data_IF_792723353573
#
_entry.id   IF_792723353573
#
_cell.length_a   1.000
_cell.length_b   1.000
_cell.length_c   1.000
_cell.angle_alpha   90.00
_cell.angle_beta   90.00
_cell.angle_gamma   90.00
#
_symmetry.space_group_name_H-M   'P 1'
#
loop_
_entity.id
_entity.type
_entity.pdbx_description
1 polymer ?
#
# COMPACT_ATOMS: atom_id res chain seq x y z
N UNK A 1 23.16 -4.11 -6.56
CA UNK A 1 21.80 -3.76 -4.86
C UNK A 1 21.27 -2.80 -5.01
N UNK A 2 19.87 -2.88 -5.28
CA UNK A 2 19.16 -1.93 -5.73
C UNK A 2 18.56 -1.71 -4.04
N UNK A 3 18.54 0.10 -4.09
CA UNK A 3 17.49 0.51 -2.53
C UNK A 3 16.49 1.17 -3.39
N UNK A 4 15.64 1.25 -2.36
CA UNK A 4 14.19 1.82 -2.25
C UNK A 4 13.48 2.14 -1.30
N UNK A 5 12.84 3.05 -0.82
CA UNK A 5 12.15 2.95 0.48
C UNK A 5 10.76 4.27 0.16
N UNK A 6 9.54 3.81 0.72
CA UNK A 6 9.15 4.27 0.43
C UNK A 6 8.13 5.33 2.30
N UNK A 7 7.43 6.58 2.50
CA UNK A 7 7.06 6.70 3.74
C UNK A 7 5.85 7.29 3.32
N UNK A 8 4.84 7.33 4.61
CA UNK A 8 3.94 7.77 4.97
C UNK A 8 3.99 8.78 5.42
N UNK A 9 3.38 10.32 5.31
CA UNK A 9 3.44 11.38 5.81
C UNK A 9 2.55 12.44 5.35
N UNK A 10 1.48 12.85 6.65
CA UNK A 10 -0.08 12.88 6.40
C UNK A 10 0.05 14.39 7.09
N UNK A 11 -0.97 15.06 6.08
CA UNK A 11 -1.30 16.29 6.80
C UNK A 11 -3.16 15.97 6.95
N UNK A 12 -3.15 17.30 7.60
CA UNK A 12 -5.10 17.34 7.91
C UNK A 12 -6.00 17.63 6.45
N UNK A 13 -5.22 17.99 5.89
CA UNK A 13 -6.26 18.89 4.90
C UNK A 13 -5.01 18.70 3.41
N UNK A 14 -6.33 18.08 2.22
CA UNK A 14 -5.63 18.02 0.94
C UNK A 14 -4.86 19.43 0.49
N UNK A 15 -5.07 20.84 0.75
CA UNK A 15 -4.74 21.72 0.03
C UNK A 15 -3.09 21.56 0.91
N UNK A 16 -3.08 21.43 1.92
CA UNK A 16 -1.36 21.01 2.37
C UNK A 16 -0.65 19.89 1.47
N UNK A 17 -1.28 19.06 1.67
CA UNK A 17 -0.91 17.71 0.69
C UNK A 17 -0.10 17.99 -0.59
N UNK A 18 -0.80 19.73 -1.42
CA UNK A 18 -0.79 19.98 -2.84
C UNK A 18 0.48 20.77 -2.05
N UNK A 19 0.67 21.37 -1.39
CA UNK A 19 1.66 22.80 -1.24
C UNK A 19 3.12 22.48 -0.96
N UNK A 20 3.76 23.72 -1.82
CA UNK A 20 5.02 23.21 -2.66
C UNK A 20 6.23 22.90 -1.12
N UNK A 21 6.05 23.31 0.19
CA UNK A 21 6.91 23.48 1.38
C UNK A 21 6.39 22.20 1.87
N UNK A 22 5.63 21.60 1.77
CA UNK A 22 4.90 20.00 2.37
C UNK A 22 5.96 19.32 1.76
N UNK A 23 5.55 18.87 0.71
CA UNK A 23 6.38 18.45 -0.77
C UNK A 23 7.95 18.55 -0.55
N UNK A 24 8.42 19.51 -0.36
CA UNK A 24 10.02 20.05 -0.13
C UNK A 24 10.20 18.58 1.12
N UNK A 25 9.30 18.78 2.01
CA UNK A 25 9.84 18.74 3.51
C UNK A 25 9.37 16.61 3.22
N UNK A 26 8.33 16.68 2.72
CA UNK A 26 8.24 14.94 2.33
C UNK A 26 9.59 14.42 1.76
N UNK A 27 9.76 15.34 0.54
CA UNK A 27 11.11 14.71 0.03
C UNK A 27 12.69 14.05 1.08
N UNK A 28 12.65 15.09 1.45
CA UNK A 28 13.32 15.74 2.72
C UNK A 28 13.42 14.10 3.93
N UNK A 29 12.54 13.82 4.35
CA UNK A 29 11.79 12.49 4.93
C UNK A 29 12.54 11.56 4.06
N UNK A 30 11.83 11.18 3.09
CA UNK A 30 12.39 10.32 2.33
C UNK A 30 13.36 9.96 1.83
N UNK A 31 14.79 10.59 1.69
CA UNK A 31 15.55 10.82 1.88
C UNK A 31 16.47 10.75 2.98
N UNK A 32 15.70 11.14 4.23
CA UNK A 32 16.02 10.35 5.76
C UNK A 32 16.48 9.25 5.76
N UNK A 33 15.11 8.42 5.27
CA UNK A 33 14.69 7.20 5.10
C UNK A 33 15.41 6.21 4.44
N UNK A 34 16.31 7.07 2.99
CA UNK A 34 17.29 6.19 2.62
C UNK A 34 18.87 5.81 3.52
N UNK A 35 18.51 6.72 4.36
CA UNK A 35 20.19 6.39 5.15
C UNK A 35 19.45 5.98 6.36
N UNK A 36 18.56 5.87 7.32
CA UNK A 36 18.48 5.46 8.15
C UNK A 36 18.54 4.05 8.54
N UNK A 37 18.59 3.70 9.91
CA UNK A 37 19.57 2.37 10.60
C UNK A 37 18.37 2.03 11.23
N UNK A 38 17.63 2.74 11.45
CA UNK A 38 16.04 2.89 12.63
C UNK A 38 15.66 1.64 12.25
N UNK A 39 15.24 0.58 13.27
CA UNK A 39 14.30 -0.44 13.20
C UNK A 39 12.90 0.07 13.34
N UNK A 40 12.32 1.07 13.54
CA UNK A 40 11.36 1.32 14.07
C UNK A 40 11.06 2.83 13.89
N UNK A 41 9.77 3.56 14.12
CA UNK A 41 9.66 4.80 13.67
C UNK A 41 10.03 5.88 14.99
N UNK A 42 10.13 5.32 16.70
CA UNK A 42 10.48 5.96 17.54
C UNK A 42 12.19 6.15 17.63
N UNK A 43 12.72 5.24 17.01
CA UNK A 43 14.20 5.03 16.74
C UNK A 43 14.52 6.09 15.35
N UNK A 44 13.51 5.93 14.71
CA UNK A 44 13.81 6.95 13.42
C UNK A 44 13.28 8.45 13.54
N UNK A 45 12.35 8.66 14.52
CA UNK A 45 12.06 10.30 15.06
C UNK A 45 13.08 11.02 15.88
N UNK A 46 14.15 9.97 16.79
CA UNK A 46 15.03 10.24 17.57
C UNK A 46 16.59 10.35 16.85
N UNK A 47 16.42 9.97 15.40
CA UNK A 47 17.78 10.29 14.75
C UNK A 47 18.07 11.83 14.64
N UNK A 48 19.47 12.44 14.13
CA UNK A 48 20.02 13.19 13.73
C UNK A 48 19.30 13.39 12.01
N UNK A 49 19.25 14.77 11.74
CA UNK A 49 18.28 14.95 10.65
C UNK A 49 19.55 15.53 9.52
N UNK A 50 19.33 14.69 8.50
CA UNK A 50 20.10 14.65 7.62
C UNK A 50 20.88 15.96 6.98
N UNK A 51 19.07 16.86 7.18
CA UNK A 51 20.24 18.23 6.43
C UNK A 51 21.06 19.07 7.61
N UNK A 52 20.22 18.86 9.04
CA UNK A 52 20.94 19.68 10.43
C UNK A 52 21.40 18.73 11.49
N UNK A 53 22.18 18.08 11.51
CA UNK A 53 22.49 17.31 12.74
C UNK A 53 22.18 17.33 13.99
N UNK A 54 22.09 19.06 14.44
CA UNK A 54 21.92 19.49 15.46
C UNK A 54 20.53 19.71 15.83
N UNK A 55 19.48 19.31 15.23
CA UNK A 55 18.05 18.82 15.69
C UNK A 55 17.81 17.30 15.00
N UNK A 56 16.97 16.35 15.81
CA UNK A 56 16.28 15.33 15.23
C UNK A 56 14.74 15.73 14.04
N UNK A 57 14.81 14.29 13.59
CA UNK A 57 13.50 14.19 12.56
C UNK A 57 12.14 14.45 13.85
N UNK A 58 12.37 14.55 14.83
CA UNK A 58 10.86 14.87 16.02
C UNK A 58 10.72 16.30 15.64
N UNK A 59 12.35 17.25 15.77
CA UNK A 59 12.76 18.36 16.24
C UNK A 59 11.76 19.37 14.86
N UNK A 60 12.48 18.59 13.95
CA UNK A 60 12.08 19.18 12.80
C UNK A 60 10.67 19.31 11.85
N UNK A 61 10.05 17.82 12.38
CA UNK A 61 8.69 17.76 12.09
C UNK A 61 7.82 18.97 13.42
N UNK A 62 8.14 19.18 14.28
CA UNK A 62 7.64 19.73 15.23
C UNK A 62 7.46 21.32 14.69
N UNK A 63 8.76 21.76 13.85
CA UNK A 63 9.23 22.80 13.41
C UNK A 63 8.42 23.34 11.92
N UNK A 64 7.85 21.86 11.27
CA UNK A 64 7.17 22.09 10.25
C UNK A 64 5.63 22.00 10.51
N UNK A 65 5.35 21.48 11.66
CA UNK A 65 3.89 21.87 12.23
C UNK A 65 3.85 23.42 12.38
N UNK A 66 4.49 23.86 13.25
CA UNK A 66 4.20 25.10 13.46
C UNK A 66 4.35 26.49 12.25
N UNK A 67 5.08 26.12 11.01
CA UNK A 67 5.21 26.71 9.65
C UNK A 67 3.95 26.30 9.36
N UNK A 68 3.35 25.54 9.23
CA UNK A 68 2.15 25.15 8.17
C UNK A 68 1.09 25.20 8.70
N UNK A 69 1.13 24.71 10.30
CA UNK A 69 -0.06 24.86 11.04
C UNK A 69 -1.32 24.30 10.73
N UNK A 70 -0.83 23.48 10.73
CA UNK A 70 -1.45 21.60 10.55
C UNK A 70 -0.83 20.39 11.25
N UNK A 71 -1.61 19.46 11.83
CA UNK A 71 -0.76 18.10 12.56
C UNK A 71 -0.44 17.81 11.72
N UNK A 72 1.03 17.21 11.40
CA UNK A 72 1.77 16.29 10.73
C UNK A 72 2.05 15.34 11.04
N UNK A 73 2.20 14.26 10.73
CA UNK A 73 2.51 12.84 11.11
C UNK A 73 3.29 12.22 9.93
N UNK A 74 4.65 12.05 10.44
CA UNK A 74 5.87 10.96 9.44
C UNK A 74 5.14 9.33 10.33
N UNK A 75 4.23 8.71 9.84
CA UNK A 75 3.27 7.53 10.13
C UNK A 75 4.10 6.24 10.13
N UNK A 76 5.18 5.91 8.84
CA UNK A 76 5.49 4.81 8.62
C UNK A 76 6.81 4.72 7.46
N UNK A 77 7.40 4.15 7.41
CA UNK A 77 8.07 3.92 6.32
C UNK A 77 8.39 2.17 5.96
N UNK A 78 8.93 2.09 5.23
CA UNK A 78 9.85 1.00 4.88
C UNK A 78 10.64 0.72 3.71
N UNK A 79 11.77 0.31 3.61
CA UNK A 79 12.89 0.16 2.80
C UNK A 79 13.08 -1.26 2.09
N UNK A 80 13.39 -1.56 0.83
CA UNK A 80 13.45 -2.87 0.63
C UNK A 80 14.79 -2.31 -0.22
N UNK A 81 16.04 -3.86 0.06
CA UNK A 81 16.81 -3.87 -0.10
C UNK A 81 17.03 -5.31 -1.21
N UNK A 82 17.29 -5.42 -2.61
CA UNK A 82 17.20 -6.01 -3.38
C UNK A 82 18.92 -6.36 -4.23
N UNK A 83 18.84 -7.45 -4.64
CA UNK A 83 20.19 -7.43 -5.86
C UNK A 83 19.35 -7.84 -7.04
N UNK A 84 18.24 -8.12 -7.63
CA UNK A 84 17.05 -8.05 -8.37
C UNK A 84 16.76 -6.49 -9.06
N UNK A 85 15.49 -6.64 -9.02
CA UNK A 85 14.97 -5.47 -9.19
C UNK A 85 14.04 -4.49 -8.34
N UNK A 86 14.02 -3.40 -8.20
CA UNK A 86 12.98 -2.46 -7.55
C UNK A 86 12.43 -1.89 -8.24
N UNK A 87 11.17 -1.25 -8.28
CA UNK A 87 10.42 -0.34 -9.07
C UNK A 87 9.70 0.42 -7.98
N UNK A 88 9.43 1.73 -7.76
CA UNK A 88 8.45 2.46 -7.66
C UNK A 88 6.98 3.19 -8.43
N UNK A 89 5.81 3.15 -7.58
CA UNK A 89 5.18 4.09 -8.63
C UNK A 89 4.23 4.62 -7.54
N UNK A 90 3.84 5.85 -7.76
CA UNK A 90 3.18 6.97 -6.68
C UNK A 90 1.89 7.18 -8.01
N UNK A 91 0.65 6.78 -7.26
CA UNK A 91 -0.90 7.31 -7.94
C UNK A 91 -1.33 7.98 -7.14
N UNK A 92 -2.25 9.11 -7.44
CA UNK A 92 -2.98 10.07 -7.07
C UNK A 92 -2.38 11.58 -6.43
N UNK A 93 -1.60 11.32 -7.23
CA UNK A 93 -0.70 12.44 -6.44
C UNK A 93 -0.10 12.61 -4.61
N UNK A 94 0.54 11.66 -4.71
CA UNK A 94 0.85 11.01 -3.52
C UNK A 94 0.22 9.90 -2.25
N UNK A 95 -0.72 9.96 -2.97
CA UNK A 95 -2.19 9.04 -2.26
C UNK A 95 -1.59 7.98 -1.83
N UNK A 96 -1.46 7.13 -3.37
CA UNK A 96 -1.04 5.57 -3.04
C UNK A 96 0.51 5.92 -3.33
N UNK A 97 1.11 4.90 -2.71
CA UNK A 97 2.71 4.99 -3.02
C UNK A 97 2.72 3.28 -2.83
N UNK A 98 3.27 2.51 -3.92
CA UNK A 98 4.11 0.80 -4.12
C UNK A 98 5.31 1.16 -4.82
N UNK A 99 6.04 0.17 -4.01
CA UNK A 99 7.51 -0.35 -4.25
C UNK A 99 7.07 -2.07 -4.85
N UNK A 100 7.43 -2.24 -5.86
CA UNK A 100 7.46 -3.71 -6.23
C UNK A 100 8.72 -4.28 -6.69
N UNK A 101 9.09 -5.34 -5.57
CA UNK A 101 10.51 -6.20 -5.55
C UNK A 101 10.29 -7.13 -6.40
N UNK A 102 11.23 -7.65 -7.23
CA UNK A 102 11.15 -8.63 -8.18
C UNK A 102 13.08 -9.60 -8.40
N UNK A 103 13.07 -10.81 -8.21
CA UNK A 103 14.39 -11.40 -8.52
C UNK A 103 14.58 -11.41 -10.61
N UNK A 104 15.35 -10.92 -10.63
CA UNK A 104 15.50 -10.69 -12.23
C UNK A 104 17.14 -11.07 -12.29
N UNK A 105 17.51 -11.78 -13.46
CA UNK A 105 18.67 -11.90 -14.24
C UNK A 105 19.24 -10.59 -15.42
N UNK A 106 18.23 -9.84 -15.76
CA UNK A 106 18.32 -8.80 -16.76
C UNK A 106 17.26 -8.04 -16.08
N UNK A 107 18.24 -6.56 -16.23
CA UNK A 107 17.42 -5.30 -15.77
C UNK A 107 17.69 -4.51 -17.03
N UNK A 108 16.67 -4.32 -17.73
CA UNK A 108 16.41 -3.54 -18.75
C UNK A 108 15.38 -2.40 -18.76
N UNK A 109 14.82 -1.24 -19.46
CA UNK A 109 13.74 -0.71 -19.66
C UNK A 109 12.52 -1.27 -19.67
N UNK A 110 12.30 -2.39 -21.03
CA UNK A 110 11.18 -3.09 -20.75
C UNK A 110 10.82 -4.29 -19.69
N UNK A 111 11.98 -4.91 -18.81
CA UNK A 111 11.63 -5.19 -17.14
C UNK A 111 11.24 -4.29 -16.23
N UNK A 112 11.67 -2.91 -15.87
CA UNK A 112 11.47 -2.15 -15.15
C UNK A 112 9.81 -1.45 -15.61
N UNK A 113 9.92 -1.47 -16.92
CA UNK A 113 8.16 -0.80 -17.52
C UNK A 113 7.09 -2.21 -17.05
N UNK A 114 7.66 -3.70 -17.03
CA UNK A 114 6.94 -4.26 -16.60
C UNK A 114 6.18 -4.10 -15.13
N UNK A 115 7.43 -4.23 -14.14
CA UNK A 115 7.22 -4.04 -12.73
C UNK A 115 6.19 -2.84 -12.24
N UNK A 116 6.75 -1.50 -13.14
CA UNK A 116 5.82 -0.98 -12.96
C UNK A 116 4.35 -0.69 -13.53
N UNK A 117 4.43 -1.60 -14.39
CA UNK A 117 2.97 -2.06 -14.40
C UNK A 117 2.19 -3.02 -13.56
N UNK A 118 3.00 -3.84 -12.70
CA UNK A 118 2.67 -4.38 -11.34
C UNK A 118 2.37 -3.52 -10.57
N UNK A 119 3.38 -2.64 -10.55
CA UNK A 119 2.94 -1.81 -9.54
C UNK A 119 1.72 -0.66 -9.53
N UNK A 120 1.41 -0.41 -10.79
CA UNK A 120 0.14 -0.19 -10.90
C UNK A 120 -1.26 -0.98 -10.44
N UNK A 121 -1.19 -1.92 -11.00
CA UNK A 121 -2.09 -3.32 -11.02
C UNK A 121 -1.82 -3.28 -8.88
N UNK A 122 -1.23 -2.98 -8.48
CA UNK A 122 -1.34 -3.16 -6.97
C UNK A 122 -1.91 -1.90 -6.50
N UNK A 123 -1.55 -0.82 -6.83
CA UNK A 123 -2.04 0.44 -6.56
C UNK A 123 -3.46 0.39 -6.70
N UNK A 124 -4.12 -0.30 -7.79
CA UNK A 124 -5.41 -0.03 -8.52
C UNK A 124 -6.75 -1.33 -7.37
N UNK A 125 -5.73 -2.47 -7.22
CA UNK A 125 -6.69 -3.39 -6.67
C UNK A 125 -6.37 -4.37 -5.35
N UNK A 126 -5.44 -3.21 -4.69
CA UNK A 126 -4.97 -3.87 -3.25
C UNK A 126 -4.89 -5.23 -3.31
N UNK A 127 -3.79 -5.82 -3.62
CA UNK A 127 -3.74 -7.28 -2.87
C UNK A 127 -3.06 -7.22 -1.73
N UNK A 128 -3.43 -8.50 -1.54
CA UNK A 128 -2.92 -8.79 0.65
C UNK A 128 -1.48 -9.76 -0.09
N UNK A 129 -1.87 -10.27 -0.97
CA UNK A 129 -0.49 -11.11 -0.60
C UNK A 129 0.29 -11.21 -2.29
N UNK A 130 1.46 -11.91 -2.89
CA UNK A 130 1.85 -12.43 -3.92
C UNK A 130 1.13 -13.42 -4.97
N UNK A 131 1.34 -14.49 -4.30
CA UNK A 131 1.03 -15.49 -4.65
C UNK A 131 0.58 -15.99 -3.68
N UNK A 132 -0.36 -17.29 -3.76
CA UNK A 132 -1.38 -18.03 -2.80
C UNK A 132 -0.36 -18.84 -1.84
N UNK A 133 0.94 -18.99 -2.53
CA UNK A 133 1.75 -19.96 -1.48
C UNK A 133 2.06 -19.18 -0.01
N UNK A 134 1.74 -17.98 -0.34
CA UNK A 134 2.00 -16.98 0.80
C UNK A 134 0.57 -16.53 2.14
N UNK A 135 -1.01 -17.09 1.14
CA UNK A 135 -1.25 -17.19 2.52
C UNK A 135 -1.43 -18.40 3.23
N UNK A 136 -1.63 -17.58 4.82
CA UNK A 136 -1.48 -18.63 5.79
C UNK A 136 -2.79 -19.70 6.07
N UNK A 137 -2.21 -20.71 6.24
CA UNK A 137 -2.97 -21.76 6.50
C UNK A 137 -4.24 -21.88 7.43
N UNK A 138 -3.87 -21.16 8.33
CA UNK A 138 -4.75 -20.37 9.20
C UNK A 138 -6.19 -19.49 8.87
N UNK A 139 -5.93 -18.86 8.13
CA UNK A 139 -6.35 -17.76 7.53
C UNK A 139 -7.39 -18.48 6.62
N UNK A 140 -7.02 -19.56 5.39
CA UNK A 140 -7.46 -20.54 4.58
C UNK A 140 -8.82 -21.46 5.53
N UNK A 141 -8.26 -22.02 6.78
CA UNK A 141 -9.37 -22.50 7.79
C UNK A 141 -10.64 -21.39 8.02
N UNK A 142 -10.34 -20.08 8.42
CA UNK A 142 -11.29 -19.53 8.99
C UNK A 142 -12.14 -18.98 7.76
N UNK A 143 -11.33 -18.91 6.55
CA UNK A 143 -12.75 -17.86 5.35
C UNK A 143 -13.48 -19.31 5.24
N UNK A 144 -12.74 -20.99 5.15
CA UNK A 144 -13.68 -21.92 5.08
C UNK A 144 -14.88 -22.09 5.54
N UNK A 145 -14.54 -21.22 7.08
CA UNK A 145 -15.72 -21.80 8.04
C UNK A 145 -16.55 -20.85 7.99
N UNK A 146 -16.23 -19.45 7.60
CA UNK A 146 -17.25 -18.67 7.38
C UNK A 146 -18.03 -18.63 6.17
N UNK A 147 -17.35 -19.07 5.09
CA UNK A 147 -18.60 -19.46 3.80
C UNK A 147 -19.17 -20.64 4.08
N UNK A 148 -18.78 -21.72 4.83
CA UNK A 148 -19.75 -22.68 4.97
C UNK A 148 -20.79 -22.15 5.57
N UNK A 149 -20.62 -21.51 6.83
CA UNK A 149 -21.75 -21.04 7.86
C UNK A 149 -22.79 -20.40 6.83
N UNK A 150 -22.14 -19.18 5.94
CA UNK A 150 -23.33 -18.67 5.05
C UNK A 150 -23.58 -19.33 3.79
N UNK A 151 -23.37 -20.18 3.37
CA UNK A 151 -23.40 -21.20 1.93
C UNK A 151 -24.81 -22.01 2.91
N UNK A 152 -24.13 -23.00 4.30
CA UNK A 152 -25.56 -23.30 4.81
C UNK A 152 -26.83 -22.32 4.92
N UNK A 153 -26.56 -20.87 5.70
CA UNK A 153 -27.53 -20.27 6.11
C UNK A 153 -28.21 -19.71 4.20
N UNK A 154 -27.75 -19.71 3.32
CA UNK A 154 -28.31 -19.29 1.95
C UNK A 154 -28.93 -20.07 1.60
N UNK A 155 -28.07 -21.66 1.80
CA UNK A 155 -29.10 -22.73 1.20
C UNK A 155 -29.72 -23.88 1.58
N UNK A 156 -30.44 -23.94 2.91
CA UNK A 156 -30.47 -24.98 4.42
C UNK A 156 -31.19 -26.18 3.39
N UNK A 157 -31.50 -26.47 2.20
CA UNK A 157 -32.17 -27.66 1.52
C UNK A 157 -30.97 -27.99 0.50
N UNK A 158 -29.76 -27.72 0.10
CA UNK A 158 -28.28 -28.35 -0.43
C UNK A 158 -28.34 -29.25 0.23
N UNK A 159 -27.61 -30.07 -0.50
CA UNK A 159 -26.63 -31.72 0.09
C UNK A 159 -25.23 -31.31 0.32
N UNK A 160 -24.47 -31.58 1.60
CA UNK A 160 -23.55 -30.95 1.92
C UNK A 160 -22.38 -31.15 0.77
N UNK A 161 -22.24 -31.84 -0.06
CA UNK A 161 -21.57 -32.31 -0.80
C UNK A 161 -21.42 -31.22 -2.35
N UNK A 162 -22.73 -30.25 -2.13
CA UNK A 162 -22.54 -29.16 -3.12
C UNK A 162 -22.73 -27.99 -2.50
N UNK A 163 -22.54 -27.75 -1.30
CA UNK A 163 -22.04 -26.93 -0.69
C UNK A 163 -20.29 -26.96 -0.39
N UNK A 164 -20.18 -28.18 -0.06
CA UNK A 164 -18.16 -27.87 -0.47
C UNK A 164 -18.00 -27.73 -1.41
N UNK A 165 -18.59 -27.71 -2.53
CA UNK A 165 -18.18 -27.18 -4.23
C UNK A 165 -18.50 -25.91 -4.39
N UNK A 166 -19.59 -25.37 -3.63
CA UNK A 166 -19.37 -23.64 -3.92
C UNK A 166 -18.61 -23.23 -2.60
N UNK A 167 -18.32 -23.64 -1.70
CA UNK A 167 -17.17 -23.00 -1.02
C UNK A 167 -16.10 -22.89 -1.58
N UNK A 168 -15.14 -23.96 -2.28
CA UNK A 168 -14.54 -24.00 -2.86
C UNK A 168 -14.59 -23.31 -4.31
N UNK A 169 -15.01 -23.06 -4.83
CA UNK A 169 -15.37 -22.20 -5.48
C UNK A 169 -15.64 -20.26 -5.18
N UNK A 170 -16.40 -20.36 -4.43
CA UNK A 170 -16.01 -18.69 -3.79
C UNK A 170 -14.44 -18.55 -3.03
N UNK A 171 -13.94 -19.37 -2.71
CA UNK A 171 -12.64 -19.39 -1.82
C UNK A 171 -11.66 -18.97 -3.73
N UNK A 172 -11.95 -20.10 -4.44
CA UNK A 172 -10.97 -19.44 -5.46
C UNK A 172 -10.92 -18.27 -6.09
N UNK A 173 -12.36 -17.62 -5.92
CA UNK A 173 -12.82 -16.34 -6.38
C UNK A 173 -11.89 -15.66 -5.21
N UNK A 174 -12.26 -15.25 -4.34
CA UNK A 174 -11.18 -14.61 -3.17
C UNK A 174 -9.83 -14.91 -3.33
N UNK A 175 -9.03 -15.88 -3.19
CA UNK A 175 -8.01 -15.69 -3.97
C UNK A 175 -7.76 -15.21 -5.17
N UNK A 176 -8.28 -15.63 -6.64
CA UNK A 176 -7.99 -14.51 -7.50
C UNK A 176 -8.17 -12.80 -7.08
N UNK A 177 -8.56 -12.24 -6.26
CA UNK A 177 -8.88 -10.85 -6.29
C UNK A 177 -7.66 -10.64 -4.80
N UNK A 178 -7.41 -11.59 -3.85
CA UNK A 178 -6.22 -10.98 -2.89
C UNK A 178 -5.03 -11.68 -3.20
N UNK A 179 -4.31 -12.25 -4.35
CA UNK A 179 -3.31 -12.69 -4.68
C UNK A 179 -3.03 -11.64 -5.77
N UNK A 180 -1.81 -11.11 -6.20
CA UNK A 180 -1.71 -10.22 -6.99
C UNK A 180 -1.69 -10.86 -8.25
N UNK A 181 -0.70 -12.41 -8.33
CA UNK A 181 -0.23 -13.06 -9.93
C UNK A 181 -1.47 -13.52 -10.24
N UNK A 182 -2.18 -13.92 -9.54
CA UNK A 182 -3.83 -14.73 -9.77
C UNK A 182 -4.67 -13.33 -10.43
N UNK A 183 -4.87 -12.01 -9.94
CA UNK A 183 -5.68 -11.16 -10.56
C UNK A 183 -6.19 -11.43 -11.88
N UNK A 184 -6.91 -10.78 -12.96
CA UNK A 184 -6.74 -10.49 -13.92
C UNK A 184 -5.87 -9.12 -14.25
N UNK A 185 -5.02 -8.87 -15.01
CA UNK A 185 -4.22 -7.69 -15.84
C UNK A 185 -5.40 -6.50 -15.53
N UNK A 186 -4.88 -5.60 -15.36
CA UNK A 186 -6.41 -4.22 -15.28
C UNK A 186 -6.04 -3.68 -16.86
N UNK A 187 -4.91 -3.88 -17.72
CA UNK A 187 -4.72 -3.28 -18.90
C UNK A 187 -4.94 -4.46 -19.96
N UNK A 188 -5.47 -5.35 -19.36
CA UNK A 188 -5.62 -6.98 -20.85
C UNK A 188 -6.32 -7.75 -20.18
N UNK A 189 -7.46 -7.76 -19.72
CA UNK A 189 -8.30 -8.85 -19.23
C UNK A 189 -8.29 -10.16 -19.58
N UNK A 190 -7.90 -10.40 -20.70
CA UNK A 190 -7.59 -11.75 -21.10
C UNK A 190 -6.00 -12.78 -20.44
N UNK A 191 -5.32 -11.87 -19.85
CA UNK A 191 -4.13 -12.33 -18.92
C UNK A 191 -4.39 -12.12 -17.56
N UNK A 192 -3.82 -12.65 -16.74
CA UNK A 192 -3.47 -12.67 -15.96
C UNK A 192 -2.57 -11.43 -15.11
N UNK A 193 -1.98 -11.36 -14.44
CA UNK A 193 -0.38 -10.56 -13.81
C UNK A 193 0.70 -11.33 -14.06
N UNK A 194 0.06 -12.77 -13.85
CA UNK A 194 1.59 -14.02 -13.85
C UNK A 194 1.70 -14.11 -14.74
N UNK A 195 0.92 -14.27 -15.97
CA UNK A 195 0.81 -14.68 -17.86
C UNK A 195 1.47 -12.90 -18.31
N UNK A 196 1.43 -12.00 -17.81
CA UNK A 196 1.78 -10.66 -18.19
C UNK A 196 2.67 -10.46 -17.61
N UNK A 197 3.57 -10.95 -16.68
CA UNK A 197 5.04 -11.00 -15.93
C UNK A 197 5.62 -12.23 -16.96
N UNK A 198 5.07 -13.21 -17.25
CA UNK A 198 5.78 -14.63 -18.14
C UNK A 198 6.33 -14.32 -19.53
N UNK A 199 5.26 -13.16 -20.10
CA UNK A 199 5.37 -12.82 -21.15
C UNK A 199 6.23 -12.20 -21.37
N UNK A 200 6.32 -10.61 -20.82
CA UNK A 200 7.48 -10.27 -20.62
C UNK A 200 9.18 -10.40 -20.40
N UNK A 201 8.45 -11.03 -19.76
CA UNK A 201 10.34 -12.07 -19.26
C UNK A 201 10.76 -12.96 -20.56
N UNK A 202 9.85 -13.95 -21.38
CA UNK A 202 10.23 -14.43 -22.53
C UNK A 202 10.72 -13.89 -23.19
N UNK A 203 10.11 -12.63 -23.85
CA UNK A 203 10.47 -11.74 -24.94
C UNK A 203 11.70 -11.10 -24.45
N UNK A 204 11.93 -10.83 -23.57
CA UNK A 204 13.52 -10.26 -23.24
C UNK A 204 14.31 -11.22 -22.92
N UNK A 205 14.43 -12.27 -22.83
CA UNK A 205 14.97 -13.79 -22.71
C UNK A 205 15.43 -13.81 -20.78
N UNK A 206 14.63 -13.27 -20.27
CA UNK A 206 15.03 -13.37 -18.51
C UNK A 206 14.04 -14.05 -17.89
N UNK A 207 14.56 -14.41 -16.48
CA UNK A 207 13.43 -14.37 -15.98
C UNK A 207 13.55 -13.54 -14.74
N UNK A 208 12.01 -13.36 -14.60
CA UNK A 208 11.31 -12.62 -13.52
C UNK A 208 10.65 -13.47 -12.78
N UNK A 209 10.78 -13.14 -11.35
CA UNK A 209 9.84 -13.69 -10.52
C UNK A 209 9.30 -12.61 -9.29
N UNK A 210 8.36 -12.04 -9.52
CA UNK A 210 7.79 -10.65 -8.48
C UNK A 210 8.07 -11.75 -6.88
N UNK A 211 8.65 -10.86 -5.82
CA UNK A 211 8.64 -11.41 -4.44
C UNK A 211 8.51 -10.90 -3.38
N UNK A 212 7.97 -9.65 -3.98
CA UNK A 212 7.30 -9.03 -2.40
C UNK A 212 6.72 -7.52 -3.03
N UNK A 213 5.77 -6.83 -2.65
CA UNK A 213 5.10 -5.67 -2.89
C UNK A 213 5.18 -5.01 -1.66
N UNK A 214 4.95 -3.32 -1.08
CA UNK A 214 5.19 -2.77 -0.08
C UNK A 214 3.40 -1.95 -1.21
N UNK A 215 2.51 -1.19 -0.26
CA UNK A 215 1.59 -0.69 -0.66
C UNK A 215 1.62 0.26 0.53
N UNK A 216 1.19 1.61 0.33
CA UNK A 216 0.89 2.63 1.26
C UNK A 216 0.00 3.31 0.92
N UNK A 217 -1.09 3.27 1.21
CA UNK A 217 -2.09 4.60 1.32
C UNK A 217 -2.73 5.30 2.36
N UNK A 218 -2.31 6.56 2.11
CA UNK A 218 -2.80 7.64 3.00
C UNK A 218 -3.77 7.70 4.11
N UNK A 219 -3.58 7.39 5.25
CA UNK A 219 -4.87 7.72 6.21
C UNK A 219 -5.32 5.99 6.23
N UNK A 220 -4.87 5.16 5.56
CA UNK A 220 -5.21 3.71 5.80
C UNK A 220 -5.46 3.01 7.21
N UNK A 221 -6.45 2.38 7.59
CA UNK A 221 -6.44 1.85 9.05
C UNK A 221 -6.17 3.03 9.91
N UNK A 222 -6.88 4.45 9.52
CA UNK A 222 -6.94 5.59 10.51
C UNK A 222 -8.64 5.83 10.54
N UNK A 223 -8.97 5.78 12.08
CA UNK A 223 -10.25 6.18 12.63
C UNK A 223 -11.02 7.58 11.90
N UNK A 224 -11.77 7.39 10.57
CA UNK A 224 -12.30 8.70 10.15
C UNK A 224 -12.63 9.50 11.84
N UNK A 225 -12.19 10.49 12.31
CA UNK A 225 -13.37 11.21 12.92
C UNK A 225 -14.78 11.55 12.35
N UNK A 226 -15.94 10.89 12.85
CA UNK A 226 -16.64 11.21 12.62
C UNK A 226 -17.40 12.84 13.28
N UNK A 227 -16.87 13.97 12.31
CA UNK A 227 -17.29 14.95 12.59
C UNK A 227 -19.03 14.85 12.62
N UNK A 228 -19.83 15.66 13.42
CA UNK A 228 -21.18 15.67 13.08
C UNK A 228 -21.02 17.02 12.35
N UNK A 229 -21.08 17.26 11.49
CA UNK A 229 -20.93 19.18 10.63
C UNK A 229 -22.38 19.33 11.33
N UNK A 230 -23.26 18.97 11.10
CA UNK A 230 -24.70 19.48 11.52
C UNK A 230 -24.75 20.09 13.09
N UNK A 231 -24.00 19.01 14.03
CA UNK A 231 -23.92 19.35 15.44
C UNK A 231 -22.84 20.98 15.63
N UNK A 232 -21.85 20.67 14.41
CA UNK A 232 -20.93 21.80 14.88
C UNK A 232 -21.39 23.02 14.57
N UNK A 233 -22.48 23.00 13.68
CA UNK A 233 -22.86 24.12 12.71
C UNK A 233 -24.10 24.90 14.04
N UNK A 234 -24.61 23.72 14.98
CA UNK A 234 -25.73 24.51 16.09
C UNK A 234 -24.86 25.43 17.27
N UNK A 235 -23.71 24.88 17.58
CA UNK A 235 -22.98 24.94 18.17
C UNK A 235 -22.19 26.50 18.39
N UNK A 236 -22.06 26.84 16.90
CA UNK A 236 -21.23 28.05 15.99
C UNK A 236 -22.46 29.18 15.44
N UNK A 237 -23.76 29.04 15.66
CA UNK A 237 -24.78 29.57 15.15
C UNK A 237 -25.08 30.30 16.02
N UNK A 238 -24.70 32.00 16.26
CA UNK A 238 -25.66 33.09 16.71
C UNK A 238 -26.95 32.85 17.81
N UNK A 239 -27.24 32.57 18.93
CA UNK A 239 -28.42 33.06 19.29
C UNK A 239 -28.87 34.00 18.78
N UNK A 240 -30.42 33.31 18.08
CA UNK A 240 -31.20 34.79 17.92
C UNK A 240 -31.28 35.48 19.24
N UNK A 241 -31.03 36.96 19.05
CA UNK A 241 -31.19 38.24 19.63
C UNK A 241 -32.34 38.50 19.85
N UNK A 242 -33.34 38.32 21.05
CA UNK A 242 -34.69 38.78 21.21
C UNK A 242 -34.66 39.89 21.30
#
# INVERSE_FOLDING_TARGET
MYKRQIVEVNSETDFVAKNADFQAYVKAVVNQALTTKAANMDEFMAEAWNEDAAKTVKDVLTEKIAVIGENLNIRRFEKVETEGCVVSYIHGGGRIGVLVEADTDVVNDEIKACLKNVAMQVAAMSPKYVSRDEVDQDFLEHEKEILLAQAKKENPNKPDNIIEKMIIGRLNKEMKEICLLDQVYVQDSDLTVAKYVEKVAKENGANVAVKKFVRFETGEGLEKKNEDFAACLLYTSPSPRD
#
